data_IF_300086015932
#
_entry.id   IF_300086015932
#
_cell.length_a   1.000
_cell.length_b   1.000
_cell.length_c   1.000
_cell.angle_alpha   90.00
_cell.angle_beta   90.00
_cell.angle_gamma   90.00
#
_symmetry.space_group_name_H-M   'P 1'
#
loop_
_entity.id
_entity.type
_entity.pdbx_description
1 polymer ?
#
# COMPACT_ATOMS: atom_id res chain seq x y z
N UNK A 1 48.67 -0.96 4.32
CA UNK A 1 47.77 -2.23 4.51
C UNK A 1 47.10 -1.70 3.42
N UNK A 2 47.22 -2.91 1.96
CA UNK A 2 46.32 -3.33 0.94
C UNK A 2 45.46 -4.36 1.04
N UNK A 3 43.61 -3.63 0.60
CA UNK A 3 42.92 -4.68 0.40
C UNK A 3 42.62 -5.64 -0.82
N UNK A 4 42.94 -6.99 -0.74
CA UNK A 4 43.00 -7.81 -1.56
C UNK A 4 41.66 -7.83 -2.79
N UNK A 5 41.93 -8.36 -4.15
CA UNK A 5 41.08 -7.64 -5.14
C UNK A 5 40.06 -8.86 -4.74
N UNK A 6 38.59 -8.34 -5.25
CA UNK A 6 37.71 -9.39 -5.41
C UNK A 6 37.80 -10.06 -6.93
N UNK A 7 37.02 -11.32 -7.23
CA UNK A 7 37.18 -11.71 -8.61
C UNK A 7 36.09 -11.24 -8.99
N UNK A 8 35.89 -11.34 -10.35
CA UNK A 8 34.73 -11.32 -10.88
C UNK A 8 33.80 -12.60 -11.27
N UNK A 9 32.18 -12.82 -11.11
CA UNK A 9 31.75 -13.96 -10.94
C UNK A 9 31.19 -14.18 -12.25
N UNK A 10 31.05 -15.59 -12.69
CA UNK A 10 31.16 -15.66 -14.28
C UNK A 10 29.45 -15.87 -14.78
N UNK A 11 29.40 -15.49 -15.81
CA UNK A 11 28.20 -15.11 -16.59
C UNK A 11 28.38 -16.39 -17.31
N UNK A 12 26.71 -17.15 -17.17
CA UNK A 12 26.39 -18.24 -18.19
C UNK A 12 25.97 -17.93 -19.48
N UNK A 13 27.06 -18.48 -20.28
CA UNK A 13 26.12 -18.29 -22.00
C UNK A 13 24.99 -19.21 -22.19
N UNK A 14 24.44 -18.45 -23.16
CA UNK A 14 23.31 -18.53 -23.74
C UNK A 14 23.56 -19.23 -24.93
N UNK A 15 22.69 -20.70 -24.60
CA UNK A 15 23.00 -21.46 -25.53
C UNK A 15 21.77 -21.07 -26.92
N UNK A 16 22.07 -20.63 -28.10
CA UNK A 16 21.03 -20.35 -28.92
C UNK A 16 20.81 -21.62 -29.87
N UNK A 17 19.63 -22.44 -29.90
CA UNK A 17 19.14 -23.38 -30.10
C UNK A 17 18.48 -23.05 -31.64
N UNK A 18 19.02 -23.57 -33.26
CA UNK A 18 18.84 -23.03 -34.51
C UNK A 18 17.57 -24.60 -34.24
N UNK A 19 16.72 -23.82 -34.61
CA UNK A 19 15.76 -24.77 -35.62
C UNK A 19 15.33 -24.54 -36.74
N UNK A 20 15.40 -25.66 -37.25
CA UNK A 20 15.76 -25.97 -38.87
C UNK A 20 14.37 -25.62 -39.33
N UNK A 21 14.46 -24.97 -40.41
CA UNK A 21 13.03 -24.89 -41.50
C UNK A 21 13.25 -26.13 -42.43
N UNK A 22 11.76 -26.84 -42.48
CA UNK A 22 11.32 -27.77 -43.25
C UNK A 22 10.10 -27.15 -44.15
N UNK A 23 10.47 -26.60 -45.18
CA UNK A 23 9.41 -25.91 -46.33
C UNK A 23 9.03 -26.99 -46.55
N UNK A 24 7.18 -27.67 -46.62
CA UNK A 24 7.21 -28.40 -47.42
C UNK A 24 6.01 -27.45 -48.35
N UNK A 25 6.30 -27.31 -49.68
CA UNK A 25 5.22 -26.99 -50.51
C UNK A 25 4.03 -28.13 -51.26
N UNK A 26 2.99 -27.64 -50.25
CA UNK A 26 1.96 -28.26 -51.33
C UNK A 26 1.48 -27.51 -51.88
N UNK A 27 1.26 -27.29 -53.11
CA UNK A 27 0.58 -26.79 -54.33
C UNK A 27 -0.62 -27.60 -54.59
N UNK A 28 -1.72 -27.07 -53.73
CA UNK A 28 -2.94 -28.02 -54.08
C UNK A 28 -4.08 -26.46 -54.76
N UNK A 29 -3.83 -26.79 -56.45
CA UNK A 29 -5.05 -25.74 -56.97
C UNK A 29 -6.30 -26.65 -57.01
N UNK A 30 -7.21 -25.64 -56.31
CA UNK A 30 -8.52 -26.16 -56.98
C UNK A 30 -9.43 -24.71 -57.10
N UNK A 31 -9.09 -24.45 -58.15
CA UNK A 31 -10.27 -23.82 -59.19
C UNK A 31 -11.51 -24.61 -59.09
N UNK A 32 -12.26 -23.61 -57.54
CA UNK A 32 -13.37 -23.83 -57.23
C UNK A 32 -14.29 -22.18 -57.53
N UNK A 33 -14.77 -21.66 -58.62
CA UNK A 33 -16.12 -21.11 -59.18
C UNK A 33 -16.94 -20.83 -57.76
N UNK A 34 -16.59 -20.11 -56.36
CA UNK A 34 -17.75 -20.71 -55.62
C UNK A 34 -17.61 -19.54 -55.47
N UNK A 35 -19.36 -18.58 -55.30
CA UNK A 35 -20.23 -17.64 -55.03
C UNK A 35 -18.73 -17.16 -53.67
N UNK A 36 -19.21 -15.67 -53.91
CA UNK A 36 -18.46 -14.80 -52.74
C UNK A 36 -19.37 -15.10 -52.02
N UNK A 37 -18.59 -15.39 -50.76
CA UNK A 37 -19.53 -15.54 -49.44
C UNK A 37 -19.76 -13.92 -49.39
N UNK A 38 -21.20 -13.79 -49.31
CA UNK A 38 -21.87 -11.82 -48.92
C UNK A 38 -21.36 -12.17 -47.20
N UNK A 39 -20.95 -12.97 -46.37
CA UNK A 39 -20.96 -12.83 -45.04
C UNK A 39 -20.25 -11.63 -44.49
N UNK A 40 -21.03 -11.50 -43.91
CA UNK A 40 -20.58 -9.96 -42.55
C UNK A 40 -18.93 -10.48 -42.29
N UNK A 41 -18.29 -9.77 -42.17
CA UNK A 41 -17.28 -10.04 -41.73
C UNK A 41 -16.89 -9.73 -39.97
N UNK A 42 -16.70 -10.48 -39.33
CA UNK A 42 -16.83 -9.89 -37.58
C UNK A 42 -15.44 -10.51 -37.03
N UNK A 43 -14.97 -9.35 -35.93
CA UNK A 43 -13.98 -9.68 -35.17
C UNK A 43 -14.34 -11.17 -34.16
N UNK A 44 -13.69 -12.56 -34.70
CA UNK A 44 -13.86 -13.28 -33.71
C UNK A 44 -13.96 -13.44 -32.47
N UNK A 45 -14.76 -14.58 -31.33
CA UNK A 45 -15.09 -14.72 -29.97
C UNK A 45 -12.81 -14.98 -29.98
N UNK A 46 -13.11 -14.23 -28.36
CA UNK A 46 -11.58 -14.22 -27.96
C UNK A 46 -10.37 -13.29 -28.58
N UNK A 47 -10.98 -12.74 -29.52
CA UNK A 47 -9.61 -11.96 -29.86
C UNK A 47 -9.25 -10.79 -28.64
N UNK A 48 -7.91 -10.59 -28.11
CA UNK A 48 -7.52 -10.00 -27.59
C UNK A 48 -6.42 -8.79 -28.00
N UNK A 49 -6.22 -7.75 -27.11
CA UNK A 49 -4.95 -6.59 -27.44
C UNK A 49 -4.87 -5.90 -25.84
N UNK A 50 -3.78 -6.29 -25.66
CA UNK A 50 -3.29 -5.78 -24.51
C UNK A 50 -2.02 -4.33 -24.65
N UNK A 51 -1.96 -3.75 -23.77
CA UNK A 51 -0.95 -2.56 -23.72
C UNK A 51 -0.86 -2.81 -22.17
N UNK A 52 0.34 -2.71 -21.64
CA UNK A 52 0.95 -2.47 -20.46
C UNK A 52 1.14 -0.76 -19.59
N UNK A 53 1.04 -0.24 -20.65
CA UNK A 53 1.36 1.29 -20.50
C UNK A 53 0.58 2.16 -22.10
N UNK A 54 -0.14 2.64 -21.70
CA UNK A 54 -0.83 4.14 -22.92
C UNK A 54 -0.54 5.51 -21.91
N UNK A 55 -0.49 5.91 -22.74
CA UNK A 55 0.25 7.42 -22.13
C UNK A 55 -1.32 8.49 -22.10
N UNK A 56 -2.65 8.06 -22.46
CA UNK A 56 -3.49 8.59 -22.61
C UNK A 56 -4.64 8.09 -22.40
N UNK A 57 -6.10 8.47 -21.64
CA UNK A 57 -7.03 7.39 -21.17
C UNK A 57 -7.65 7.47 -22.54
N UNK A 58 -8.29 5.79 -23.19
CA UNK A 58 -9.26 5.74 -24.10
C UNK A 58 -10.50 4.99 -23.18
N UNK A 59 -10.80 5.86 -22.34
CA UNK A 59 -11.84 5.53 -21.57
C UNK A 59 -13.24 6.17 -21.99
N UNK A 60 -14.33 6.07 -22.78
CA UNK A 60 -15.53 6.84 -23.02
C UNK A 60 -15.66 7.37 -21.43
N UNK A 61 -15.94 9.08 -21.63
CA UNK A 61 -15.96 9.88 -20.41
C UNK A 61 -17.39 9.38 -19.43
N UNK A 62 -18.47 8.94 -19.78
CA UNK A 62 -19.44 8.44 -19.27
C UNK A 62 -19.13 7.09 -18.63
N UNK A 63 -18.01 6.11 -18.54
CA UNK A 63 -17.70 4.93 -18.43
C UNK A 63 -16.32 5.33 -17.20
N UNK A 64 -15.95 6.44 -17.32
CA UNK A 64 -15.10 6.90 -16.66
C UNK A 64 -15.70 7.40 -15.40
N UNK A 65 -16.46 8.42 -15.48
CA UNK A 65 -17.08 8.95 -14.39
C UNK A 65 -17.81 7.47 -13.91
N UNK A 66 -17.79 6.49 -13.85
CA UNK A 66 -18.50 5.34 -12.97
C UNK A 66 -17.12 4.66 -11.88
N UNK A 67 -16.18 4.59 -12.60
CA UNK A 67 -15.00 4.64 -11.53
C UNK A 67 -14.67 5.97 -10.88
N UNK A 68 -15.31 6.53 -11.11
CA UNK A 68 -14.67 8.12 -10.40
C UNK A 68 -14.58 8.19 -8.64
N UNK A 69 -13.44 8.53 -7.45
CA UNK A 69 -13.63 8.37 -6.77
C UNK A 69 -13.21 6.82 -6.05
N UNK A 70 -13.83 6.46 -5.33
CA UNK A 70 -13.59 5.33 -4.29
C UNK A 70 -14.03 3.96 -5.19
N UNK A 71 -14.89 3.82 -5.85
CA UNK A 71 -15.63 2.82 -6.74
C UNK A 71 -14.87 2.23 -7.23
N UNK A 72 -13.73 3.03 -8.36
CA UNK A 72 -12.61 2.27 -8.63
C UNK A 72 -11.10 1.95 -7.98
N UNK A 73 -11.27 2.02 -6.69
CA UNK A 73 -10.39 1.99 -5.93
C UNK A 73 -10.11 0.57 -5.48
N UNK A 74 -9.04 -0.46 -5.57
CA UNK A 74 -8.76 -1.16 -4.44
C UNK A 74 -7.28 -1.19 -3.85
N UNK A 75 -7.25 -1.51 -2.38
CA UNK A 75 -6.15 -1.07 -1.36
C UNK A 75 -6.22 -2.55 -0.55
N UNK A 76 -4.59 -2.90 -0.90
CA UNK A 76 -4.44 -3.49 0.29
C UNK A 76 -3.03 -3.01 0.73
N UNK A 77 -2.24 -3.93 1.40
CA UNK A 77 -1.02 -3.46 2.68
C UNK A 77 0.07 -3.04 1.43
N UNK A 78 -0.07 -3.92 0.18
CA UNK A 78 1.27 -3.73 -0.72
C UNK A 78 1.09 -3.42 -2.22
N UNK A 79 -0.54 -2.98 -2.13
CA UNK A 79 -0.96 -2.17 -3.38
C UNK A 79 -1.57 -1.47 -3.24
N UNK A 80 -1.69 -0.26 -4.20
CA UNK A 80 -3.01 0.71 -4.97
C UNK A 80 -2.99 0.28 -6.18
N UNK A 81 -4.54 0.16 -6.34
CA UNK A 81 -5.09 0.01 -7.84
C UNK A 81 -6.07 0.73 -8.01
N UNK A 82 -6.11 1.39 -9.11
CA UNK A 82 -7.30 2.42 -9.61
C UNK A 82 -7.82 1.60 -10.99
N UNK A 83 -8.83 1.21 -11.11
CA UNK A 83 -9.84 1.21 -12.46
C UNK A 83 -10.14 2.28 -13.17
N UNK A 84 -9.32 2.99 -14.12
CA UNK A 84 -9.83 4.26 -14.97
C UNK A 84 -11.78 4.08 -15.73
N UNK A 85 -11.89 2.83 -16.21
CA UNK A 85 -13.07 2.53 -17.01
C UNK A 85 -13.15 1.02 -16.81
N UNK A 86 -14.74 0.51 -17.04
CA UNK A 86 -15.24 -0.69 -18.22
C UNK A 86 -15.81 -0.35 -18.95
N UNK A 87 -15.36 -0.22 -20.10
CA UNK A 87 -16.76 -0.16 -21.46
C UNK A 87 -16.83 -1.56 -22.16
N UNK A 88 -18.06 -0.96 -22.73
CA UNK A 88 -18.97 -2.09 -23.82
C UNK A 88 -19.19 -2.27 -24.57
N UNK A 89 -18.72 -2.58 -25.94
CA UNK A 89 -19.50 -1.66 -27.43
C UNK A 89 -19.89 -3.04 -28.26
N UNK A 90 -21.32 -2.88 -28.69
CA UNK A 90 -21.14 -3.84 -29.77
C UNK A 90 -20.83 -3.14 -30.96
N UNK A 91 -20.55 -2.57 -31.39
CA UNK A 91 -19.53 -1.91 -32.50
C UNK A 91 -18.67 -0.76 -31.56
N UNK A 92 -17.59 -0.70 -32.20
CA UNK A 92 -16.54 -0.01 -32.09
C UNK A 92 -17.43 1.91 -32.36
N UNK A 93 -16.99 2.80 -30.95
CA UNK A 93 -17.49 3.88 -31.70
C UNK A 93 -16.78 4.94 -32.44
N UNK A 94 -17.12 5.56 -33.73
CA UNK A 94 -16.02 6.22 -34.51
C UNK A 94 -15.34 6.80 -33.84
N UNK A 95 -13.80 6.77 -34.13
CA UNK A 95 -12.95 7.75 -33.49
C UNK A 95 -12.52 7.40 -32.43
N UNK A 96 -13.18 6.03 -31.97
CA UNK A 96 -12.54 5.50 -30.82
C UNK A 96 -10.66 4.78 -31.21
N UNK A 97 -9.92 5.55 -29.84
CA UNK A 97 -8.36 5.86 -30.36
C UNK A 97 -7.94 4.52 -30.06
N UNK A 98 -8.09 3.23 -30.54
CA UNK A 98 -7.11 1.98 -30.44
C UNK A 98 -5.95 2.10 -31.36
N UNK A 99 -5.84 3.54 -31.98
CA UNK A 99 -4.05 3.24 -32.92
C UNK A 99 -2.92 3.45 -31.58
N UNK A 100 -3.01 3.47 -30.14
CA UNK A 100 -2.66 3.25 -28.92
C UNK A 100 -2.38 1.96 -28.94
N UNK A 101 -3.19 0.94 -29.18
CA UNK A 101 -3.13 -0.43 -28.99
C UNK A 101 -3.39 -1.36 -29.85
N UNK A 102 -3.23 -0.67 -30.86
CA UNK A 102 -3.00 -1.36 -32.45
C UNK A 102 -1.82 -1.61 -33.27
N UNK A 103 -0.95 -0.08 -32.91
CA UNK A 103 0.13 0.26 -33.61
C UNK A 103 0.01 0.80 -35.12
N UNK A 104 -0.39 -0.12 -36.19
CA UNK A 104 -0.73 0.52 -37.73
C UNK A 104 -2.05 -0.34 -37.65
N UNK A 105 -3.36 0.67 -37.67
CA UNK A 105 -4.18 0.43 -38.82
C UNK A 105 -5.17 -1.22 -38.63
N UNK A 106 -5.58 -1.84 -37.66
CA UNK A 106 -6.61 -2.95 -37.48
C UNK A 106 -8.03 -2.46 -37.77
N UNK A 107 -8.22 -2.92 -38.74
CA UNK A 107 -9.70 -2.52 -38.73
C UNK A 107 -10.35 -3.92 -38.12
N UNK A 108 -11.04 -3.67 -37.02
CA UNK A 108 -11.87 -4.04 -36.20
C UNK A 108 -13.25 -3.88 -37.04
N UNK A 109 -13.31 -5.38 -37.47
CA UNK A 109 -15.15 -5.41 -37.65
C UNK A 109 -16.01 -5.47 -36.18
N UNK A 110 -17.75 -5.16 -36.47
CA UNK A 110 -18.36 -5.57 -35.49
C UNK A 110 -18.09 -7.11 -34.58
N UNK A 111 -18.09 -7.42 -33.38
CA UNK A 111 -17.93 -8.81 -32.92
C UNK A 111 -19.27 -9.78 -33.57
N UNK A 112 -18.79 -11.15 -33.77
CA UNK A 112 -19.86 -12.11 -33.94
C UNK A 112 -21.79 -11.69 -32.87
N UNK A 113 -22.71 -11.90 -33.38
CA UNK A 113 -23.59 -12.08 -32.59
C UNK A 113 -23.70 -12.86 -31.20
N UNK A 114 -24.24 -11.99 -30.34
CA UNK A 114 -23.85 -12.99 -29.01
C UNK A 114 -22.70 -12.40 -28.29
N UNK A 115 -21.70 -11.42 -28.59
CA UNK A 115 -20.49 -11.03 -28.35
C UNK A 115 -20.36 -9.88 -28.30
N UNK A 116 -19.52 -9.07 -27.85
CA UNK A 116 -18.88 -7.59 -27.24
C UNK A 116 -17.75 -7.44 -26.74
N UNK A 117 -17.47 -6.15 -27.22
CA UNK A 117 -16.04 -5.47 -27.21
C UNK A 117 -16.25 -5.29 -25.81
N UNK A 118 -15.15 -5.71 -25.10
CA UNK A 118 -15.18 -5.39 -23.67
C UNK A 118 -13.59 -4.49 -23.39
N UNK A 119 -13.01 -3.55 -22.88
CA UNK A 119 -12.60 -2.96 -22.50
C UNK A 119 -12.20 -2.89 -20.81
N UNK A 120 -11.34 -2.49 -20.32
CA UNK A 120 -10.99 -2.36 -19.01
C UNK A 120 -9.26 -1.60 -19.39
N UNK A 121 -9.16 -0.17 -18.63
CA UNK A 121 -8.13 0.67 -18.37
C UNK A 121 -8.04 0.71 -16.81
N UNK A 122 -6.98 0.64 -16.76
CA UNK A 122 -6.74 0.96 -15.41
C UNK A 122 -5.89 2.37 -14.88
N UNK A 123 -6.24 3.00 -14.10
CA UNK A 123 -5.67 5.07 -14.37
C UNK A 123 -4.08 4.84 -13.94
N UNK A 124 -3.54 6.13 -14.62
CA UNK A 124 -2.39 6.46 -14.76
C UNK A 124 -1.24 6.58 -13.87
N UNK A 125 -2.27 7.18 -12.80
CA UNK A 125 -1.60 7.73 -11.28
C UNK A 125 -2.58 6.95 -10.66
N UNK A 126 -2.11 6.03 -9.57
CA UNK A 126 -2.70 5.23 -8.88
C UNK A 126 -3.68 6.23 -7.82
N UNK A 127 -2.87 7.19 -7.41
CA UNK A 127 -3.44 7.80 -6.20
C UNK A 127 -2.55 8.59 -5.14
N UNK A 128 -3.15 9.23 -4.07
CA UNK A 128 -2.21 9.95 -3.09
C UNK A 128 -1.70 8.79 -2.88
N UNK A 129 -2.33 7.89 -2.21
CA UNK A 129 -2.26 6.61 -0.57
C UNK A 129 -0.97 6.20 -1.05
N UNK A 130 0.41 6.31 -0.18
CA UNK A 130 1.64 5.36 -0.22
C UNK A 130 1.37 4.25 0.45
N UNK A 131 1.76 3.26 -0.41
CA UNK A 131 1.41 1.60 -0.35
C UNK A 131 2.05 1.92 1.74
N UNK A 132 1.33 0.99 2.38
CA UNK A 132 1.35 0.96 3.94
C UNK A 132 2.99 0.16 3.80
N UNK A 133 3.09 -0.62 3.03
CA UNK A 133 4.33 -1.65 3.02
C UNK A 133 5.42 -1.56 2.24
N UNK A 134 6.44 -1.13 2.07
CA UNK A 134 7.51 -1.09 0.69
C UNK A 134 8.04 -3.09 0.78
N UNK A 135 7.89 -3.58 1.59
CA UNK A 135 8.37 -4.79 1.36
C UNK A 135 7.18 -5.74 0.64
N UNK A 136 7.80 -6.16 -0.12
CA UNK A 136 6.86 -6.88 -0.80
C UNK A 136 6.57 -8.28 -0.36
N UNK A 137 5.06 -8.32 0.05
CA UNK A 137 4.22 -9.47 0.26
C UNK A 137 4.25 -10.56 -1.04
N UNK A 138 3.84 -11.71 -0.66
CA UNK A 138 3.05 -12.43 -1.93
C UNK A 138 2.11 -12.03 -2.32
N UNK A 139 2.41 -10.84 -3.35
CA UNK A 139 1.36 -10.44 -4.18
C UNK A 139 1.09 -11.13 -5.44
N UNK A 140 0.32 -11.45 -6.06
CA UNK A 140 -0.39 -12.20 -7.46
C UNK A 140 -1.84 -11.62 -7.52
N UNK A 141 -2.36 -11.12 -8.83
CA UNK A 141 -3.82 -10.45 -9.03
C UNK A 141 -3.93 -11.21 -10.53
N UNK A 142 -5.25 -11.67 -10.83
CA UNK A 142 -5.93 -12.01 -12.07
C UNK A 142 -6.79 -10.90 -12.04
N UNK A 143 -6.66 -10.54 -13.56
CA UNK A 143 -8.20 -10.11 -14.28
C UNK A 143 -9.11 -11.30 -14.86
N UNK A 144 -9.80 -11.14 -15.25
CA UNK A 144 -10.60 -12.05 -15.79
C UNK A 144 -11.96 -11.52 -16.38
N UNK A 145 -12.08 -11.50 -17.69
CA UNK A 145 -13.25 -10.66 -18.70
C UNK A 145 -13.89 -12.30 -19.28
N UNK A 146 -14.83 -12.84 -18.69
CA UNK A 146 -15.33 -14.00 -19.43
C UNK A 146 -14.68 -14.89 -19.15
N UNK A 147 -14.28 -16.10 -20.23
CA UNK A 147 -12.91 -16.51 -20.71
C UNK A 147 -11.58 -16.80 -20.66
N UNK A 148 -11.49 -15.23 -20.52
CA UNK A 148 -10.37 -14.65 -20.69
C UNK A 148 -9.61 -14.33 -19.25
N UNK A 149 -8.51 -14.46 -18.85
CA UNK A 149 -7.36 -14.22 -17.87
C UNK A 149 -6.68 -13.41 -18.03
N UNK A 150 -5.95 -12.81 -17.70
CA UNK A 150 -4.60 -11.98 -17.36
C UNK A 150 -4.13 -12.31 -15.89
N UNK A 151 -2.94 -12.91 -15.56
CA UNK A 151 -2.45 -13.44 -14.34
C UNK A 151 -1.29 -12.64 -14.46
N UNK A 152 -0.99 -12.02 -12.48
CA UNK A 152 0.02 -10.85 -12.47
C UNK A 152 0.71 -11.48 -11.09
N UNK A 153 1.76 -12.18 -11.61
CA UNK A 153 2.72 -12.47 -10.20
C UNK A 153 3.50 -11.87 -10.05
N UNK A 154 3.59 -11.43 -8.80
CA UNK A 154 3.88 -10.34 -7.77
C UNK A 154 4.00 -9.10 -7.99
N UNK A 155 2.53 -8.69 -8.74
CA UNK A 155 2.55 -7.27 -9.12
C UNK A 155 0.65 -7.12 -9.18
N UNK A 156 0.22 -6.00 -9.22
CA UNK A 156 -1.09 -5.78 -9.85
C UNK A 156 -1.18 -5.43 -11.09
N UNK A 157 -1.92 -4.98 -12.23
CA UNK A 157 -2.24 -4.32 -13.00
C UNK A 157 -0.96 -3.08 -13.25
N UNK A 158 -0.37 -2.99 -14.31
CA UNK A 158 0.50 -1.34 -14.22
C UNK A 158 -0.39 -0.34 -14.49
N UNK A 159 -0.08 0.95 -13.76
CA UNK A 159 -0.64 2.13 -14.07
C UNK A 159 -0.57 2.69 -15.60
N UNK A 160 -1.87 2.88 -16.02
CA UNK A 160 -2.40 3.00 -17.57
C UNK A 160 -2.66 1.95 -18.51
N UNK A 161 -2.31 0.49 -18.02
CA UNK A 161 -2.32 -0.95 -18.90
C UNK A 161 -3.71 -0.72 -19.56
N UNK A 162 -4.32 -1.39 -20.36
CA UNK A 162 -5.44 -1.94 -21.02
C UNK A 162 -5.78 -3.14 -21.45
N UNK A 163 -6.58 -3.63 -21.35
CA UNK A 163 -7.00 -4.60 -21.95
C UNK A 163 -8.52 -5.11 -22.07
N UNK A 164 -7.88 -5.45 -23.43
CA UNK A 164 -9.48 -5.23 -24.64
C UNK A 164 -9.97 -6.56 -24.97
N UNK A 165 -11.21 -7.12 -25.04
CA UNK A 165 -11.01 -8.28 -25.91
C UNK A 165 -12.51 -8.24 -26.44
N UNK A 166 -13.01 -9.15 -27.50
CA UNK A 166 -14.18 -9.65 -27.36
C UNK A 166 -14.48 -11.06 -26.86
N UNK A 167 -15.36 -10.46 -26.03
CA UNK A 167 -16.10 -11.04 -24.56
C UNK A 167 -17.52 -11.84 -25.39
N UNK A 168 -18.00 -12.89 -24.51
CA UNK A 168 -19.57 -12.59 -24.54
C UNK A 168 -20.14 -11.87 -23.88
N UNK A 169 -21.47 -11.47 -24.97
CA UNK A 169 -22.27 -10.13 -24.18
C UNK A 169 -22.51 -10.10 -22.77
N UNK A 170 -22.23 -9.36 -21.82
CA UNK A 170 -22.60 -9.49 -20.33
C UNK A 170 -21.99 -10.23 -19.24
N UNK A 171 -20.92 -11.06 -19.84
CA UNK A 171 -19.66 -12.04 -19.34
C UNK A 171 -19.01 -11.29 -17.85
N UNK A 172 -19.43 -11.98 -16.58
CA UNK A 172 -18.54 -11.22 -15.70
C UNK A 172 -17.43 -11.00 -15.95
N UNK A 173 -16.56 -9.34 -15.20
CA UNK A 173 -15.93 -9.01 -15.08
C UNK A 173 -15.12 -8.62 -13.79
N UNK A 174 -14.46 -9.50 -13.32
CA UNK A 174 -13.58 -9.33 -12.29
C UNK A 174 -12.40 -9.22 -12.13
N UNK A 175 -11.54 -8.64 -11.21
CA UNK A 175 -10.45 -8.48 -10.67
C UNK A 175 -10.23 -9.60 -9.11
N UNK A 176 -9.66 -9.84 -9.47
CA UNK A 176 -8.71 -10.67 -8.00
C UNK A 176 -7.21 -10.41 -7.61
N UNK A 177 -7.34 -9.83 -5.97
CA UNK A 177 -6.03 -9.53 -5.89
C UNK A 177 -5.77 -10.57 -4.98
N UNK A 178 -4.45 -11.22 -4.31
CA UNK A 178 -4.11 -11.83 -3.39
C UNK A 178 -2.66 -11.33 -3.02
N UNK A 179 -3.17 -10.62 -1.95
CA UNK A 179 -1.91 -9.96 -1.04
C UNK A 179 -1.37 -10.30 0.28
N UNK A 180 -0.26 -10.97 0.70
CA UNK A 180 0.16 -11.60 1.55
C UNK A 180 -1.25 -12.62 2.09
N UNK A 181 -1.42 -13.30 1.23
CA UNK A 181 -2.51 -14.71 1.81
C UNK A 181 -3.97 -14.24 1.72
N UNK A 182 -4.54 -12.73 1.87
CA UNK A 182 -5.41 -11.59 1.71
C UNK A 182 -5.96 -11.64 0.13
N UNK A 183 -7.22 -11.90 0.22
CA UNK A 183 -8.20 -11.77 -1.30
C UNK A 183 -8.63 -10.89 -1.24
N UNK A 184 -8.83 -10.48 -1.98
CA UNK A 184 -9.65 -8.91 -2.17
C UNK A 184 -10.13 -9.22 -3.73
N UNK A 185 -11.58 -8.99 -3.70
CA UNK A 185 -12.23 -9.22 -5.48
C UNK A 185 -12.87 -8.14 -5.74
N UNK A 186 -12.96 -7.73 -6.91
CA UNK A 186 -13.83 -6.37 -7.47
C UNK A 186 -14.49 -6.86 -8.63
N UNK A 187 -16.00 -6.79 -8.74
CA UNK A 187 -16.76 -7.37 -10.09
C UNK A 187 -16.80 -6.02 -10.67
N UNK A 188 -15.93 -5.61 -11.89
CA UNK A 188 -15.70 -4.56 -12.21
C UNK A 188 -17.24 -3.66 -13.34
N UNK A 189 -18.16 -4.76 -13.48
CA UNK A 189 -19.60 -4.26 -13.78
C UNK A 189 -20.35 -3.81 -13.05
N UNK A 190 -19.99 -4.77 -12.05
CA UNK A 190 -21.52 -4.26 -10.58
C UNK A 190 -20.77 -3.47 -9.68
N UNK A 191 -19.62 -2.72 -10.04
CA UNK A 191 -18.86 -1.99 -9.10
C UNK A 191 -18.58 -2.80 -8.11
N UNK A 192 -19.25 -3.66 -7.58
CA UNK A 192 -18.68 -4.24 -6.24
C UNK A 192 -17.97 -4.97 -5.37
N UNK A 193 -17.10 -4.96 -4.22
CA UNK A 193 -15.90 -5.40 -3.31
C UNK A 193 -16.22 -6.36 -2.53
N UNK A 194 -15.52 -7.22 -2.25
CA UNK A 194 -15.43 -8.42 -1.53
C UNK A 194 -13.60 -8.47 -1.17
N UNK A 195 -14.22 -8.91 0.49
CA UNK A 195 -12.55 -8.99 1.47
C UNK A 195 -12.11 -7.44 1.38
N UNK A 196 -12.54 -6.27 1.58
CA UNK A 196 -12.04 -5.13 1.97
C UNK A 196 -11.84 -4.88 3.38
N UNK A 197 -10.75 -4.53 3.70
CA UNK A 197 -10.34 -4.03 5.14
C UNK A 197 -10.68 -2.28 5.34
N UNK A 198 -11.97 -2.52 6.02
CA UNK A 198 -12.12 -0.73 5.95
C UNK A 198 -11.50 0.52 6.52
N UNK A 199 -10.28 -0.28 7.14
CA UNK A 199 -9.49 0.98 7.66
C UNK A 199 -8.08 1.41 6.38
N UNK A 200 -7.97 0.89 5.07
CA UNK A 200 -7.43 1.25 3.97
C UNK A 200 -8.63 2.62 3.30
N UNK A 201 -9.91 2.48 3.58
CA UNK A 201 -10.46 3.18 3.06
C UNK A 201 -11.27 4.53 3.68
N UNK A 202 -10.02 5.17 5.23
CA UNK A 202 -11.32 5.70 6.12
C UNK A 202 -10.15 6.36 6.81
N UNK A 203 -10.26 7.74 6.26
CA UNK A 203 -9.18 8.38 6.90
C UNK A 203 -7.56 8.72 6.55
N UNK A 204 -6.72 9.65 7.16
CA UNK A 204 -5.29 9.52 6.74
C UNK A 204 -4.80 8.35 7.37
N UNK A 205 -3.36 7.84 6.18
CA UNK A 205 -2.92 6.54 6.92
C UNK A 205 -1.99 6.97 8.10
N UNK A 206 -1.51 8.38 8.48
CA UNK A 206 -0.11 9.25 9.46
C UNK A 206 -0.58 10.31 9.52
N UNK A 207 -0.43 11.06 11.02
CA UNK A 207 -0.76 12.08 11.60
C UNK A 207 0.56 12.57 12.37
N UNK A 208 0.88 13.90 12.12
CA UNK A 208 1.96 13.98 13.36
C UNK A 208 1.42 15.45 13.87
N UNK A 209 1.58 15.09 15.91
CA UNK A 209 1.09 16.39 16.42
C UNK A 209 1.68 17.18 16.66
N UNK A 210 1.12 17.88 17.42
CA UNK A 210 1.71 19.05 18.21
C UNK A 210 2.89 18.56 19.23
N UNK A 211 3.92 19.16 19.31
CA UNK A 211 4.89 18.87 20.36
C UNK A 211 4.57 18.95 21.93
N UNK A 212 4.95 18.05 22.73
CA UNK A 212 5.04 18.19 24.14
C UNK A 212 6.32 18.74 24.61
N UNK A 213 6.23 20.01 25.26
CA UNK A 213 7.49 20.20 26.01
C UNK A 213 7.31 20.66 26.95
N UNK A 214 8.50 21.09 28.23
CA UNK A 214 8.69 21.12 29.50
C UNK A 214 10.11 20.99 30.25
N UNK A 215 10.29 21.29 31.24
CA UNK A 215 11.51 21.17 32.02
C UNK A 215 10.97 20.20 33.51
N UNK A 216 11.97 20.04 33.36
CA UNK A 216 11.63 19.53 35.48
C UNK A 216 12.87 19.62 35.74
N UNK A 217 13.16 19.52 37.38
CA UNK A 217 14.06 19.60 38.36
C UNK A 217 14.43 18.31 38.81
N UNK A 218 15.85 18.16 39.32
CA UNK A 218 15.67 16.81 40.17
C UNK A 218 16.73 16.78 41.47
N UNK A 219 15.65 16.53 42.68
CA UNK A 219 17.13 17.18 43.97
C UNK A 219 16.98 15.92 44.78
N UNK A 220 17.98 15.16 45.46
CA UNK A 220 17.99 14.73 46.68
C UNK A 220 19.22 15.00 47.06
N UNK A 221 19.23 14.31 48.66
CA UNK A 221 20.50 13.91 49.24
C UNK A 221 20.52 12.67 50.04
N UNK A 222 21.75 12.50 49.81
CA UNK A 222 22.42 10.71 50.44
C UNK A 222 24.01 11.17 51.25
N UNK A 223 23.51 10.68 52.29
CA UNK A 223 24.48 11.22 53.74
C UNK A 223 24.53 12.67 53.59
N UNK A 224 25.55 13.50 53.68
CA UNK A 224 26.10 15.06 53.94
C UNK A 224 26.10 15.67 52.34
N UNK A 225 25.73 14.88 51.41
CA UNK A 225 25.83 15.30 50.34
C UNK A 225 24.23 15.74 49.49
N UNK A 226 24.32 17.23 48.58
CA UNK A 226 23.50 17.28 47.88
C UNK A 226 23.54 17.04 46.79
N UNK A 227 22.60 16.14 45.94
CA UNK A 227 22.75 16.42 44.31
C UNK A 227 21.46 16.69 43.71
N UNK A 228 21.41 17.66 42.83
CA UNK A 228 20.64 18.41 41.94
C UNK A 228 20.77 18.19 40.39
N UNK A 229 19.47 18.88 39.66
CA UNK A 229 19.70 19.28 38.33
C UNK A 229 18.52 20.00 38.39
N UNK A 230 18.92 21.16 37.67
CA UNK A 230 17.99 22.36 37.35
C UNK A 230 17.00 22.63 35.99
N UNK A 231 16.31 22.80 35.28
CA UNK A 231 15.93 23.25 33.74
C UNK A 231 16.07 22.10 32.56
N UNK A 232 16.08 20.57 33.27
CA UNK A 232 16.26 19.22 32.00
C UNK A 232 14.89 19.34 31.24
N UNK A 233 15.06 20.56 30.19
CA UNK A 233 14.14 20.54 29.12
C UNK A 233 13.95 19.43 28.18
N UNK A 234 12.61 19.25 27.79
CA UNK A 234 11.94 18.01 27.31
C UNK A 234 11.19 18.84 26.05
N UNK A 235 11.70 17.62 25.02
CA UNK A 235 10.44 18.37 23.65
C UNK A 235 10.76 16.90 23.16
N UNK A 236 8.84 16.44 22.62
CA UNK A 236 8.71 14.95 22.00
C UNK A 236 7.52 15.79 20.95
N UNK A 237 7.67 15.46 19.91
CA UNK A 237 6.34 14.95 19.01
C UNK A 237 6.02 13.59 18.57
N UNK A 238 4.43 13.28 18.64
CA UNK A 238 3.90 12.24 18.30
C UNK A 238 3.93 11.50 17.14
N UNK A 239 4.28 10.60 16.31
CA UNK A 239 4.24 9.73 14.97
C UNK A 239 2.62 9.27 15.29
N UNK A 240 1.67 9.20 14.56
CA UNK A 240 0.78 8.13 14.57
C UNK A 240 0.90 7.48 12.88
N UNK A 241 0.23 6.06 12.76
CA UNK A 241 0.26 5.78 12.05
C UNK A 241 -0.87 4.85 12.04
N UNK A 242 -1.70 4.44 11.53
CA UNK A 242 -2.86 3.51 10.98
C UNK A 242 -2.62 2.52 10.04
N UNK A 243 -2.06 1.22 10.35
CA UNK A 243 -1.97 0.17 9.61
C UNK A 243 -3.12 -0.76 9.40
N UNK A 244 -2.58 -2.34 8.52
CA UNK A 244 -3.88 -3.24 8.67
C UNK A 244 -2.35 -4.24 8.56
N UNK A 245 -1.36 -4.29 8.38
CA UNK A 245 -0.60 -5.31 8.27
C UNK A 245 0.83 -4.89 8.90
N UNK A 246 1.19 -6.00 9.56
CA UNK A 246 2.83 -5.81 10.34
C UNK A 246 3.41 -6.58 9.81
N UNK A 247 4.56 -6.59 9.34
CA UNK A 247 5.93 -7.40 8.88
C UNK A 247 5.89 -8.67 10.27
N UNK A 248 5.66 -10.16 9.60
CA UNK A 248 6.10 -10.87 10.70
C UNK A 248 4.75 -11.31 11.78
N UNK A 249 3.89 -10.50 11.30
CA UNK A 249 2.58 -10.80 12.33
C UNK A 249 1.49 -11.24 11.27
N UNK A 250 1.50 -10.29 9.92
CA UNK A 250 0.69 -10.43 9.24
C UNK A 250 -0.40 -9.09 9.16
N UNK A 251 -1.68 -9.63 8.54
CA UNK A 251 -2.86 -8.71 8.69
C UNK A 251 -3.48 -8.42 9.83
N UNK A 252 -4.17 -7.61 10.24
CA UNK A 252 -5.40 -7.71 11.45
C UNK A 252 -6.32 -8.70 11.42
N UNK A 253 -6.21 -9.21 12.34
CA UNK A 253 -7.48 -10.48 12.66
C UNK A 253 -8.77 -9.92 12.13
N UNK A 254 -9.25 -9.10 11.97
CA UNK A 254 -10.96 -8.73 12.01
C UNK A 254 -11.12 -7.21 10.99
N UNK A 255 -11.69 -7.46 9.67
CA UNK A 255 -11.40 -6.61 8.53
C UNK A 255 -11.85 -5.37 9.26
N UNK A 256 -12.89 -5.13 10.29
CA UNK A 256 -13.02 -3.97 10.89
C UNK A 256 -12.37 -3.43 11.38
N UNK A 257 -10.86 -3.77 11.78
CA UNK A 257 -9.94 -3.39 12.77
C UNK A 257 -8.79 -2.44 12.20
N UNK A 258 -7.95 -1.73 12.76
CA UNK A 258 -6.82 -1.14 12.18
C UNK A 258 -5.74 -1.65 13.57
N UNK A 259 -4.44 -1.59 13.05
CA UNK A 259 -3.22 -1.36 14.13
C UNK A 259 -2.91 0.59 14.72
N UNK A 260 -3.23 1.12 15.63
CA UNK A 260 -2.68 2.16 15.57
C UNK A 260 -1.51 2.20 16.27
N UNK A 261 -0.26 2.55 15.62
CA UNK A 261 0.99 2.91 16.08
C UNK A 261 1.33 4.46 16.06
N UNK A 262 1.80 4.39 17.76
CA UNK A 262 2.59 5.59 18.53
C UNK A 262 3.59 5.65 18.57
N UNK A 263 4.38 6.41 17.73
CA UNK A 263 5.76 6.53 17.94
C UNK A 263 6.53 7.53 18.72
N UNK A 264 7.02 8.30 19.56
CA UNK A 264 7.73 9.40 20.02
C UNK A 264 9.35 9.07 20.51
N UNK A 265 10.37 10.07 20.06
CA UNK A 265 11.70 10.60 20.83
C UNK A 265 11.50 10.59 22.15
N UNK A 266 12.76 10.34 22.74
CA UNK A 266 13.05 10.73 23.87
C UNK A 266 14.56 10.89 24.73
N UNK A 267 14.93 11.46 24.77
CA UNK A 267 15.97 11.74 25.66
C UNK A 267 16.66 11.15 26.54
N UNK A 268 17.49 9.69 26.12
CA UNK A 268 16.89 8.75 27.51
C UNK A 268 17.98 9.04 28.50
N UNK A 269 19.32 9.27 27.88
CA UNK A 269 20.62 10.25 28.80
C UNK A 269 21.32 11.36 28.30
N UNK A 270 21.88 11.81 29.16
CA UNK A 270 22.04 12.96 28.63
C UNK A 270 23.58 13.32 29.75
N UNK A 271 24.74 13.57 29.38
CA UNK A 271 25.60 14.42 30.33
C UNK A 271 26.27 13.37 31.86
N UNK A 272 26.19 12.11 31.44
CA UNK A 272 26.13 11.54 32.58
C UNK A 272 24.98 11.11 33.51
N UNK A 273 23.46 11.64 33.58
CA UNK A 273 22.06 11.26 33.72
C UNK A 273 21.65 10.73 32.33
N UNK A 274 20.43 9.71 33.29
CA UNK A 274 19.83 8.72 32.60
C UNK A 274 18.11 9.23 33.26
N UNK A 275 17.40 9.27 31.75
CA UNK A 275 16.21 9.78 32.38
C UNK A 275 15.28 8.09 31.66
N UNK A 276 15.04 6.75 32.33
CA UNK A 276 14.33 6.02 31.92
C UNK A 276 12.89 5.79 32.34
N UNK A 277 12.08 6.19 31.11
CA UNK A 277 10.94 6.23 30.85
C UNK A 277 10.51 4.87 31.12
N UNK A 278 8.96 4.43 31.63
CA UNK A 278 8.42 3.41 30.75
C UNK A 278 6.58 3.96 30.52
N UNK A 279 7.19 3.58 28.78
CA UNK A 279 6.23 4.72 27.55
C UNK A 279 4.63 3.89 27.94
N UNK A 280 4.37 2.56 28.78
CA UNK A 280 3.41 2.35 28.98
C UNK A 280 2.50 3.05 30.22
N UNK A 281 3.21 4.11 30.84
CA UNK A 281 3.34 4.30 32.28
C UNK A 281 2.74 5.99 32.25
N UNK A 282 3.86 6.51 31.28
CA UNK A 282 3.95 7.94 30.57
C UNK A 282 3.18 8.10 29.60
N UNK A 283 2.57 7.37 28.43
CA UNK A 283 1.29 7.66 27.65
C UNK A 283 0.53 6.70 27.57
N UNK A 284 -0.47 8.02 28.02
CA UNK A 284 -2.02 6.81 27.76
C UNK A 284 -3.02 7.31 26.34
N UNK A 285 -3.02 6.20 25.88
CA UNK A 285 -3.93 6.74 24.82
C UNK A 285 -5.25 6.46 24.92
N UNK A 286 -6.42 7.46 24.21
CA UNK A 286 -7.77 6.76 24.20
C UNK A 286 -8.11 7.18 22.79
N UNK A 287 -9.15 6.71 22.58
CA UNK A 287 -9.97 6.64 21.21
C UNK A 287 -11.46 6.30 21.46
N UNK A 288 -12.10 6.15 20.89
CA UNK A 288 -13.63 5.84 21.24
C UNK A 288 -14.07 5.39 22.32
N UNK A 289 -13.71 3.82 21.97
CA UNK A 289 -13.72 2.84 23.24
C UNK A 289 -13.41 3.43 24.69
N UNK A 290 -12.45 4.27 25.12
CA UNK A 290 -12.16 4.96 26.28
C UNK A 290 -10.85 4.25 26.02
N UNK A 291 -9.85 4.33 27.26
CA UNK A 291 -8.48 4.06 27.11
C UNK A 291 -7.96 2.79 26.59
N UNK A 292 -7.04 2.67 26.00
CA UNK A 292 -6.61 1.74 25.24
C UNK A 292 -5.20 0.96 25.70
N UNK A 293 -4.60 -0.09 25.85
CA UNK A 293 -3.91 -0.93 25.68
C UNK A 293 -3.46 -1.29 25.04
N UNK A 294 -1.84 -1.06 25.07
CA UNK A 294 -1.01 -1.63 23.93
C UNK A 294 -0.87 -2.77 23.66
N UNK A 295 -0.89 -3.59 22.36
CA UNK A 295 -0.85 -4.60 22.40
C UNK A 295 0.76 -5.30 21.67
N UNK A 296 1.49 -4.03 21.76
CA UNK A 296 2.98 -4.49 21.78
C UNK A 296 3.81 -3.07 21.72
N UNK A 297 5.39 -2.97 22.63
CA UNK A 297 5.46 -1.66 22.60
C UNK A 297 7.40 -2.30 22.56
N UNK A 298 7.90 -1.21 22.04
CA UNK A 298 8.98 -1.67 21.44
C UNK A 298 10.08 -0.48 21.67
N UNK A 299 11.66 -0.67 21.53
CA UNK A 299 12.37 1.06 21.09
C UNK A 299 13.68 0.38 20.45
N UNK A 300 13.66 1.16 20.11
CA UNK A 300 15.47 1.63 19.65
C UNK A 300 15.85 2.70 20.13
N UNK A 301 17.44 2.40 20.12
CA UNK A 301 18.27 3.60 20.95
C UNK A 301 19.57 4.19 19.71
N UNK A 302 19.52 4.99 19.61
CA UNK A 302 20.50 5.98 18.77
C UNK A 302 21.82 6.84 19.65
N UNK A 303 23.28 6.53 19.47
CA UNK A 303 24.21 6.49 20.24
C UNK A 303 24.14 8.10 19.73
N UNK A 304 24.52 8.93 20.89
CA UNK A 304 25.15 10.57 20.15
C UNK A 304 26.24 10.74 21.00
N UNK A 305 27.08 11.93 20.79
CA UNK A 305 28.46 12.01 21.19
C UNK A 305 28.29 11.97 23.12
N UNK A 306 27.14 12.13 23.54
CA UNK A 306 27.35 12.08 25.30
C UNK A 306 26.11 12.46 25.51
N UNK A 307 24.96 11.52 24.58
CA UNK A 307 23.85 11.12 25.14
C UNK A 307 23.00 9.79 24.36
N UNK A 308 22.22 9.48 24.69
CA UNK A 308 21.29 8.20 23.86
C UNK A 308 19.67 8.98 23.38
N UNK A 309 19.20 8.82 22.10
CA UNK A 309 18.22 8.98 22.16
C UNK A 309 17.51 7.87 21.85
N UNK A 310 16.40 7.58 22.12
CA UNK A 310 15.50 6.44 22.48
C UNK A 310 14.02 6.83 21.85
N UNK A 311 13.88 6.30 21.09
CA UNK A 311 12.62 5.98 19.63
C UNK A 311 11.33 4.71 20.67
N UNK A 312 10.32 5.19 21.19
CA UNK A 312 9.50 4.55 21.39
C UNK A 312 8.40 3.96 20.24
N UNK A 313 7.77 2.91 20.19
CA UNK A 313 6.59 2.59 19.74
C UNK A 313 6.27 1.59 20.38
N UNK A 314 4.62 2.60 20.34
CA UNK A 314 3.81 1.42 21.09
C UNK A 314 2.48 1.22 20.03
N UNK A 315 1.61 -0.12 19.47
CA UNK A 315 0.86 -0.63 19.14
C UNK A 315 -0.48 -0.97 19.77
N UNK A 316 -1.48 -0.13 19.04
CA UNK A 316 -2.50 -0.43 19.65
C UNK A 316 -3.48 -1.16 18.64
N UNK A 317 -4.53 -2.04 19.10
CA UNK A 317 -5.43 -2.55 18.08
C UNK A 317 -6.99 -1.92 18.86
N UNK A 318 -7.43 -0.78 17.57
CA UNK A 318 -8.37 0.17 17.45
C UNK A 318 -9.53 -0.90 16.52
N UNK A 319 -10.68 0.10 16.65
CA UNK A 319 -11.60 -0.04 15.34
C UNK A 319 -11.63 0.58 13.76
N UNK A 320 -11.37 0.17 12.77
CA UNK A 320 -11.49 0.96 11.27
C UNK A 320 -11.23 2.09 11.76
N UNK A 321 -13.06 2.91 12.16
CA UNK A 321 -13.66 3.62 11.83
C UNK A 321 -12.94 5.17 12.94
N UNK A 322 -12.04 4.56 13.83
CA UNK A 322 -11.59 5.08 14.61
C UNK A 322 -10.73 6.33 14.25
N UNK A 323 -11.29 7.66 14.15
CA UNK A 323 -10.74 8.34 13.70
C UNK A 323 -9.46 9.57 14.54
N UNK A 324 -10.14 9.73 15.80
CA UNK A 324 -9.61 10.42 16.57
C UNK A 324 -9.04 10.08 18.18
N UNK A 325 -8.11 10.22 18.26
CA UNK A 325 -7.44 10.00 19.49
C UNK A 325 -7.38 11.13 20.31
N UNK A 326 -6.94 10.73 21.77
CA UNK A 326 -5.97 11.73 22.90
C UNK A 326 -5.19 10.88 23.13
N UNK A 327 -4.10 11.88 23.43
CA UNK A 327 -2.77 11.33 24.38
C UNK A 327 -2.76 12.08 25.12
N UNK A 328 -2.47 11.39 26.32
CA UNK A 328 -1.59 12.09 27.24
C UNK A 328 -0.43 11.55 28.03
N UNK A 329 0.10 12.30 27.89
CA UNK A 329 1.75 12.10 28.13
C UNK A 329 2.80 13.13 29.61
N UNK A 330 2.57 12.13 30.25
CA UNK A 330 2.99 12.65 31.64
C UNK A 330 4.12 11.86 32.20
N UNK A 331 5.79 12.68 31.56
CA UNK A 331 7.21 12.19 31.83
C UNK A 331 7.36 12.23 33.25
N UNK A 332 7.11 10.66 33.64
CA UNK A 332 7.14 10.52 35.28
C UNK A 332 8.36 9.45 35.59
N UNK A 333 9.14 9.23 36.41
CA UNK A 333 10.16 8.77 37.04
C UNK A 333 11.56 9.52 37.21
N UNK A 334 12.13 8.94 38.53
CA UNK A 334 13.50 9.62 38.90
C UNK A 334 14.54 9.59 37.36
N UNK A 335 15.28 10.40 37.50
CA UNK A 335 16.24 10.80 37.01
C UNK A 335 17.60 9.93 37.54
N UNK A 336 18.48 9.18 36.96
CA UNK A 336 19.43 8.58 37.83
C UNK A 336 20.65 9.10 37.33
N UNK A 337 21.73 8.70 38.45
CA UNK A 337 22.92 9.56 38.40
C UNK A 337 23.63 7.95 38.61
N UNK A 338 24.19 7.11 37.42
CA UNK A 338 24.90 5.90 37.91
C UNK A 338 26.50 6.11 38.24
N UNK A 339 26.83 6.83 38.18
CA UNK A 339 28.29 7.18 38.81
C UNK A 339 28.23 7.51 40.26
N UNK A 340 26.80 7.80 40.54
CA UNK A 340 27.10 8.50 41.98
C UNK A 340 26.06 7.06 42.63
N UNK A 341 25.77 6.35 42.07
CA UNK A 341 24.66 5.07 42.61
C UNK A 341 23.02 6.52 43.12
N UNK A 342 23.13 7.18 42.59
CA UNK A 342 21.66 8.41 43.24
C UNK A 342 20.63 8.52 42.41
N UNK A 343 19.50 8.65 42.73
CA UNK A 343 18.13 8.23 42.04
C UNK A 343 17.58 9.52 42.84
N UNK A 344 17.35 10.73 41.51
CA UNK A 344 16.59 12.00 41.68
C UNK A 344 15.22 12.20 41.59
N UNK A 345 14.73 12.09 42.51
CA UNK A 345 13.05 12.60 42.43
C UNK A 345 13.02 13.96 41.60
N UNK A 346 11.72 13.63 40.23
CA UNK A 346 11.77 14.79 39.45
C UNK A 346 10.56 15.97 40.37
N UNK A 347 10.23 17.09 40.00
CA UNK A 347 9.87 18.00 40.20
C UNK A 347 9.62 18.93 38.75
N UNK A 348 7.89 19.42 38.79
CA UNK A 348 7.83 20.46 37.60
C UNK A 348 7.61 19.53 36.61
N UNK A 349 7.31 18.47 36.65
CA UNK A 349 6.30 17.28 35.64
C UNK A 349 4.68 18.04 35.07
N UNK A 350 4.67 17.84 33.69
CA UNK A 350 3.19 18.63 33.13
C UNK A 350 2.85 17.32 32.57
N UNK A 351 1.44 17.56 33.04
CA UNK A 351 0.84 16.52 32.01
C UNK A 351 0.34 17.29 30.62
N UNK A 352 0.25 16.46 29.38
CA UNK A 352 0.47 16.99 28.20
C UNK A 352 -1.08 16.00 27.70
N UNK A 353 -2.39 16.95 27.00
CA UNK A 353 -3.00 16.52 26.61
C UNK A 353 -2.98 16.57 25.00
N UNK A 354 -2.89 15.71 24.53
CA UNK A 354 -3.04 16.18 22.88
C UNK A 354 -3.92 15.56 21.82
N UNK A 355 -4.96 16.39 21.34
CA UNK A 355 -5.36 15.59 20.12
C UNK A 355 -4.83 15.20 18.60
N UNK A 356 -5.28 13.96 18.23
CA UNK A 356 -4.82 13.60 16.89
C UNK A 356 -6.02 13.20 16.54
N UNK A 357 -6.35 13.30 14.90
CA UNK A 357 -7.31 13.20 14.12
C UNK A 357 -6.46 12.94 12.81
N UNK A 358 -7.08 11.48 12.36
CA UNK A 358 -6.76 11.16 11.08
C UNK A 358 -7.95 11.37 9.89
N UNK A 359 -8.79 12.37 10.05
CA UNK A 359 -9.76 12.95 9.28
C UNK A 359 -9.26 13.93 8.24
#
# INVERSE_FOLDING_TARGET
>A
MSPKGIAPAHRPAFRRSAFALLATAAVLSVAACGETPTGTLHTRAGYTLTSDEIPVSVCPAEDAARFAGDEGLLLGAHFELRVECVASFDALPEGFQLDYLLGEHVNLYSPEPGYEFTLVQFAHEPGDAEPFNAEAGELAATLKIGDRAWDFDGEVPAPGAVYFTVAKKDAPITLEVVDAERTQTMDLRERTREGLIQALYTGKASVETEAAKGSVDGRTTQGSYEYWFDDWEYETVFYLSRDVFQPGTGWVAEPDRALLTVEFGWLHSASGLEWPIDPKKVLKVSGPEGELAPVSSNHSDEDLTDAVWRTYTLTYDVPADALAFTLNFHPVGPVKWPEEDVSLPLSGEKNHEIAASFE
#
